data_IF_778090493535
#
_entry.id   IF_778090493535
#
_cell.length_a   1.000
_cell.length_b   1.000
_cell.length_c   1.000
_cell.angle_alpha   90.00
_cell.angle_beta   90.00
_cell.angle_gamma   90.00
#
_symmetry.space_group_name_H-M   'P 1'
#
loop_
_entity.id
_entity.type
_entity.pdbx_description
1 polymer ?
#
# COMPACT_ATOMS: atom_id res chain seq x y z
N UNK A 1 -4.48 27.12 27.67
CA UNK A 1 -3.28 26.58 26.34
C UNK A 1 -2.15 26.08 27.55
N UNK A 2 -0.85 25.22 27.05
CA UNK A 2 0.00 24.96 27.81
C UNK A 2 1.45 25.72 27.87
N UNK A 3 1.78 26.85 28.93
CA UNK A 3 2.42 27.24 28.86
C UNK A 3 3.80 26.35 29.74
N UNK A 4 4.67 26.05 28.78
CA UNK A 4 6.16 25.05 29.27
C UNK A 4 7.31 26.32 29.45
N UNK A 5 7.81 26.40 30.49
CA UNK A 5 8.96 27.60 31.07
C UNK A 5 9.42 26.41 31.67
N UNK A 6 10.70 26.75 30.57
CA UNK A 6 12.28 26.53 30.92
C UNK A 6 13.71 26.74 31.56
N UNK A 7 13.66 26.67 33.11
CA UNK A 7 14.65 27.09 33.77
C UNK A 7 16.25 26.11 33.92
N UNK A 8 16.65 26.80 33.48
CA UNK A 8 17.83 26.18 33.35
C UNK A 8 19.22 25.93 34.35
N UNK A 9 19.26 25.59 35.18
CA UNK A 9 20.35 25.88 36.53
C UNK A 9 21.34 25.02 36.33
N UNK A 10 22.99 26.09 36.16
CA UNK A 10 23.99 25.50 36.06
C UNK A 10 25.11 25.46 37.13
N UNK A 11 25.20 24.43 37.97
CA UNK A 11 26.43 24.37 39.18
C UNK A 11 27.72 24.20 38.71
N UNK A 12 28.72 24.16 38.66
CA UNK A 12 30.35 24.01 38.45
C UNK A 12 30.52 22.84 37.65
N UNK A 13 29.64 22.05 37.50
CA UNK A 13 30.01 20.45 36.59
C UNK A 13 28.70 19.62 35.88
N UNK A 14 27.58 20.42 36.14
CA UNK A 14 26.05 19.64 35.84
C UNK A 14 24.79 20.43 35.73
N UNK A 15 24.76 20.35 34.82
CA UNK A 15 23.11 21.53 33.74
C UNK A 15 22.13 20.45 34.53
N UNK A 16 21.09 21.20 35.61
CA UNK A 16 19.68 21.09 35.69
C UNK A 16 18.51 21.38 34.98
N UNK A 17 17.98 21.01 34.08
CA UNK A 17 16.97 21.21 33.75
C UNK A 17 15.96 20.81 34.58
N UNK A 18 15.27 21.80 34.64
CA UNK A 18 13.95 21.88 35.44
C UNK A 18 12.86 22.49 34.35
N UNK A 19 11.51 22.17 34.36
CA UNK A 19 10.15 22.74 33.54
C UNK A 19 9.78 22.50 34.28
N UNK A 20 8.30 23.96 34.42
CA UNK A 20 7.70 24.39 35.10
C UNK A 20 6.24 24.83 34.06
N UNK A 21 5.30 23.70 34.56
CA UNK A 21 3.83 23.59 34.00
C UNK A 21 3.32 24.36 34.35
N UNK A 22 2.58 25.45 33.96
CA UNK A 22 1.41 26.09 34.02
C UNK A 22 0.05 25.89 32.96
N UNK A 23 -0.49 25.42 33.94
CA UNK A 23 -2.31 25.28 32.74
C UNK A 23 -3.19 26.53 32.82
N UNK A 24 -3.01 27.29 31.48
CA UNK A 24 -4.35 28.33 31.21
C UNK A 24 -5.34 27.53 31.14
N UNK A 25 -6.69 28.08 31.25
CA UNK A 25 -7.94 27.81 30.41
C UNK A 25 -7.33 28.51 29.11
N UNK A 26 -8.72 28.28 28.37
CA UNK A 26 -8.22 28.31 26.46
C UNK A 26 -9.73 28.70 26.34
N UNK A 27 -10.24 29.74 25.50
CA UNK A 27 -11.17 30.16 25.13
C UNK A 27 -11.65 28.58 23.98
N UNK A 28 -10.53 28.10 23.09
CA UNK A 28 -10.46 27.66 21.95
C UNK A 28 -11.09 26.07 22.68
N UNK A 29 -11.96 25.37 21.63
CA UNK A 29 -12.81 23.97 22.03
C UNK A 29 -11.87 23.09 21.73
N UNK A 30 -11.50 22.56 22.44
CA UNK A 30 -10.19 21.15 22.36
C UNK A 30 -10.15 20.68 20.80
N UNK A 31 -11.71 20.21 20.50
CA UNK A 31 -11.61 19.80 18.67
C UNK A 31 -11.09 20.48 17.68
N UNK A 32 -11.27 21.91 18.08
CA UNK A 32 -10.54 23.07 17.10
C UNK A 32 -9.63 23.52 16.82
N UNK A 33 -8.53 22.90 18.25
CA UNK A 33 -7.37 23.27 18.36
C UNK A 33 -6.28 23.09 17.32
N UNK A 34 -6.96 21.96 16.42
CA UNK A 34 -6.32 21.19 15.21
C UNK A 34 -6.48 21.71 14.04
N UNK A 35 -7.51 22.58 14.02
CA UNK A 35 -7.75 23.22 12.76
C UNK A 35 -6.95 24.26 12.54
N UNK A 36 -5.88 24.50 12.71
CA UNK A 36 -4.96 25.64 12.53
C UNK A 36 -4.29 24.88 11.70
N UNK A 37 -3.71 23.68 12.11
CA UNK A 37 -2.42 22.87 11.70
C UNK A 37 -3.37 21.83 10.46
N UNK A 38 -4.23 21.64 10.08
CA UNK A 38 -5.18 20.77 9.00
C UNK A 38 -5.65 21.97 8.27
N UNK A 39 -5.58 23.20 8.60
CA UNK A 39 -5.98 24.36 7.68
C UNK A 39 -4.80 24.54 6.53
N UNK A 40 -4.96 23.50 5.22
CA UNK A 40 -3.90 24.11 4.31
C UNK A 40 -4.22 25.45 3.78
N UNK A 41 -3.13 26.39 3.62
CA UNK A 41 -3.01 27.48 3.37
C UNK A 41 -2.56 27.45 1.90
N UNK A 42 -2.47 26.73 1.10
CA UNK A 42 -1.54 25.82 -0.04
C UNK A 42 -2.48 25.07 -0.73
N UNK A 43 -3.60 25.04 -0.74
CA UNK A 43 -4.39 24.22 -1.51
C UNK A 43 -4.20 24.43 -3.27
N UNK A 44 -4.24 25.52 -3.48
CA UNK A 44 -3.75 25.81 -5.08
C UNK A 44 -2.24 25.15 -5.16
N UNK A 45 -1.18 24.49 -4.98
CA UNK A 45 -0.26 24.22 -5.23
C UNK A 45 -0.20 23.03 -5.30
N UNK A 46 -1.17 22.35 -4.70
CA UNK A 46 -1.53 20.85 -4.46
C UNK A 46 -2.22 20.58 -5.93
N UNK A 47 -3.26 20.99 -6.11
CA UNK A 47 -4.28 20.92 -7.31
C UNK A 47 -3.23 20.95 -8.13
N UNK A 48 -3.03 21.73 -8.35
CA UNK A 48 -1.82 21.93 -9.53
C UNK A 48 -0.71 21.06 -10.00
N UNK A 49 0.02 20.45 -8.71
CA UNK A 49 1.11 19.69 -8.53
C UNK A 49 -0.04 18.04 -9.34
N UNK A 50 -0.96 17.79 -9.10
CA UNK A 50 -2.17 16.50 -9.05
C UNK A 50 -2.42 16.77 -10.51
N UNK A 51 -2.80 17.87 -10.93
CA UNK A 51 -3.17 17.89 -12.43
C UNK A 51 -1.87 17.63 -13.67
N UNK A 52 -0.70 18.23 -12.99
CA UNK A 52 0.44 18.16 -13.96
C UNK A 52 1.51 17.04 -14.04
N UNK A 53 1.22 16.23 -12.79
CA UNK A 53 1.47 14.65 -12.80
C UNK A 53 0.75 13.82 -13.63
N UNK A 54 -1.13 14.08 -13.24
CA UNK A 54 -1.68 13.04 -14.40
C UNK A 54 -1.55 13.72 -15.41
N UNK A 55 -1.12 14.66 -16.27
CA UNK A 55 -0.67 15.06 -17.53
C UNK A 55 0.66 14.02 -18.24
N UNK A 56 1.59 14.13 -17.13
CA UNK A 56 2.98 13.63 -17.86
C UNK A 56 2.39 12.07 -17.33
N UNK A 57 1.42 11.49 -16.66
CA UNK A 57 1.08 10.01 -16.64
C UNK A 57 0.11 9.54 -18.09
N UNK A 58 -0.76 10.84 -18.18
CA UNK A 58 -1.27 10.36 -19.76
C UNK A 58 -0.31 10.36 -21.11
N UNK A 59 0.71 11.39 -21.01
CA UNK A 59 1.34 11.55 -22.63
C UNK A 59 1.90 10.16 -22.34
N UNK A 60 2.63 10.04 -20.99
CA UNK A 60 3.92 9.04 -21.19
C UNK A 60 3.07 7.54 -21.53
N UNK A 61 1.69 7.15 -20.61
CA UNK A 61 1.06 6.04 -21.30
C UNK A 61 0.83 5.87 -23.03
N UNK A 62 0.28 7.25 -23.50
CA UNK A 62 0.01 7.15 -25.11
C UNK A 62 1.12 7.31 -25.71
N UNK A 63 2.25 7.71 -25.65
CA UNK A 63 3.40 7.34 -26.07
C UNK A 63 4.01 5.62 -26.13
N UNK A 64 3.87 5.44 -24.57
CA UNK A 64 4.39 3.39 -24.92
C UNK A 64 2.75 2.72 -25.92
N UNK A 65 1.52 3.34 -25.69
CA UNK A 65 0.04 2.47 -26.24
C UNK A 65 0.66 2.81 -27.88
N UNK A 66 1.17 3.72 -28.08
CA UNK A 66 1.40 3.91 -30.04
C UNK A 66 2.83 3.35 -30.14
N UNK A 67 3.63 2.83 -29.68
CA UNK A 67 4.96 2.21 -29.55
C UNK A 67 4.54 1.28 -29.58
N UNK A 68 3.80 0.47 -28.62
CA UNK A 68 3.00 -1.28 -28.20
C UNK A 68 2.44 -1.42 -30.31
N UNK A 69 1.61 -0.65 -30.18
CA UNK A 69 0.81 -0.65 -31.20
C UNK A 69 1.27 -0.58 -32.03
N UNK A 70 2.37 0.05 -32.60
CA UNK A 70 3.31 0.10 -33.91
C UNK A 70 4.01 -1.55 -34.15
N UNK A 71 4.68 -1.87 -32.95
CA UNK A 71 5.35 -2.76 -33.05
C UNK A 71 4.56 -4.25 -32.95
N UNK A 72 3.43 -4.24 -32.55
CA UNK A 72 2.30 -5.37 -32.75
C UNK A 72 1.69 -5.42 -34.05
N UNK A 73 1.50 -4.61 -34.50
CA UNK A 73 0.54 -3.76 -35.90
C UNK A 73 2.08 -4.48 -37.40
N UNK A 74 3.32 -4.38 -36.95
CA UNK A 74 4.39 -4.45 -37.70
C UNK A 74 4.77 -6.07 -37.82
N UNK A 75 4.48 -6.56 -36.43
CA UNK A 75 4.72 -8.07 -35.80
C UNK A 75 4.07 -8.62 -36.87
N UNK A 76 2.57 -8.42 -36.33
CA UNK A 76 0.93 -9.25 -37.06
C UNK A 76 1.50 -8.73 -38.76
N UNK A 77 1.65 -8.13 -38.98
CA UNK A 77 1.99 -7.64 -40.56
C UNK A 77 3.12 -8.90 -41.05
N UNK A 78 4.04 -8.72 -40.64
CA UNK A 78 4.96 -10.23 -41.05
C UNK A 78 4.72 -11.69 -40.68
N UNK A 79 4.01 -11.80 -39.77
CA UNK A 79 3.75 -13.05 -39.41
C UNK A 79 2.15 -13.30 -40.21
N UNK A 80 1.36 -12.71 -41.12
CA UNK A 80 0.10 -12.30 -42.08
C UNK A 80 0.60 -12.53 -43.75
N UNK A 81 2.42 -12.17 -43.73
CA UNK A 81 3.10 -12.73 -44.84
C UNK A 81 3.81 -13.67 -45.25
N UNK A 82 3.64 -14.31 -44.17
CA UNK A 82 5.09 -15.59 -44.07
C UNK A 82 3.86 -16.19 -44.22
N UNK A 83 2.46 -16.47 -44.09
CA UNK A 83 1.39 -17.80 -43.84
C UNK A 83 1.24 -17.85 -45.99
N UNK A 84 1.76 -16.95 -46.52
CA UNK A 84 1.74 -17.33 -48.47
C UNK A 84 3.02 -17.83 -48.75
N UNK A 85 4.00 -18.23 -47.63
CA UNK A 85 4.95 -18.77 -47.74
C UNK A 85 5.68 -20.37 -47.85
N UNK A 86 4.55 -20.54 -46.50
CA UNK A 86 4.95 -22.03 -45.85
C UNK A 86 4.16 -22.64 -45.15
N UNK A 87 3.06 -23.47 -45.61
CA UNK A 87 2.57 -24.41 -45.38
C UNK A 87 3.23 -25.58 -44.29
N UNK A 88 4.81 -25.49 -44.26
CA UNK A 88 5.56 -26.07 -43.45
C UNK A 88 6.65 -25.26 -42.56
N UNK A 89 5.94 -24.28 -41.98
CA UNK A 89 6.89 -23.50 -41.15
C UNK A 89 5.69 -23.95 -39.56
N UNK A 90 6.69 -25.16 -39.07
CA UNK A 90 6.45 -25.25 -37.64
C UNK A 90 5.44 -24.54 -36.68
N UNK A 91 4.90 -24.84 -36.12
CA UNK A 91 3.64 -24.12 -35.22
C UNK A 91 4.45 -23.07 -34.20
N UNK A 92 5.14 -21.65 -34.79
CA UNK A 92 5.92 -20.87 -34.03
C UNK A 92 5.55 -19.58 -32.81
N UNK A 93 5.76 -20.05 -31.56
CA UNK A 93 5.64 -18.94 -31.28
C UNK A 93 4.53 -18.72 -29.96
N UNK A 94 3.59 -18.18 -30.07
CA UNK A 94 2.95 -17.96 -29.31
C UNK A 94 0.95 -18.46 -28.98
N UNK A 95 1.04 -19.63 -30.18
CA UNK A 95 0.15 -20.63 -29.94
C UNK A 95 0.21 -21.89 -29.54
N UNK A 96 1.50 -22.32 -29.59
CA UNK A 96 2.06 -23.49 -28.61
C UNK A 96 2.19 -22.80 -27.25
N UNK A 97 2.56 -21.79 -26.77
CA UNK A 97 2.06 -20.93 -25.35
C UNK A 97 0.75 -21.21 -24.90
N UNK A 98 -0.22 -21.31 -25.94
CA UNK A 98 -1.54 -21.39 -25.09
C UNK A 98 -1.71 -22.45 -23.89
N UNK A 99 -1.20 -23.81 -24.20
CA UNK A 99 -0.93 -24.56 -23.33
C UNK A 99 -0.19 -24.26 -22.18
N UNK A 100 1.16 -23.74 -22.13
CA UNK A 100 1.88 -23.23 -21.09
C UNK A 100 1.35 -22.11 -20.43
N UNK A 101 0.16 -20.81 -20.68
CA UNK A 101 0.22 -19.88 -20.00
C UNK A 101 -0.81 -20.29 -18.58
N UNK A 102 -1.26 -21.33 -18.97
CA UNK A 102 -2.15 -22.24 -17.71
C UNK A 102 -1.58 -22.93 -16.58
N UNK A 103 -0.07 -23.32 -17.26
CA UNK A 103 0.92 -23.95 -16.36
C UNK A 103 0.70 -23.28 -15.09
N UNK A 104 0.43 -24.61 -13.77
CA UNK A 104 0.67 -23.73 -12.18
C UNK A 104 1.90 -23.14 -11.87
N UNK A 105 2.44 -21.88 -11.46
CA UNK A 105 3.73 -21.24 -11.08
C UNK A 105 4.00 -22.53 -10.42
N UNK A 106 5.82 -22.65 -10.14
CA UNK A 106 6.23 -23.38 -9.22
C UNK A 106 6.20 -23.36 -7.52
N UNK A 107 5.68 -22.05 -7.36
CA UNK A 107 5.19 -21.89 -5.91
C UNK A 107 3.54 -21.30 -5.95
N UNK A 108 2.48 -22.13 -5.96
CA UNK A 108 1.55 -21.36 -6.68
C UNK A 108 0.50 -21.45 -5.11
N UNK A 109 0.91 -21.64 -4.02
CA UNK A 109 0.62 -21.27 -2.38
C UNK A 109 0.91 -19.75 -2.06
N UNK A 110 2.03 -19.77 -2.67
CA UNK A 110 2.57 -18.01 -2.02
C UNK A 110 2.15 -17.13 -3.05
N UNK A 111 1.87 -17.45 -4.49
CA UNK A 111 1.26 -16.50 -5.31
C UNK A 111 0.36 -16.13 -5.02
N UNK A 112 -1.41 -17.02 -4.54
CA UNK A 112 -2.38 -17.27 -4.58
C UNK A 112 -2.51 -16.47 -3.14
N UNK A 113 -1.75 -16.38 -1.88
CA UNK A 113 -1.37 -15.46 -1.03
C UNK A 113 -0.99 -14.32 -1.15
N UNK A 114 -0.06 -14.01 -1.86
CA UNK A 114 -0.19 -12.48 -2.31
C UNK A 114 -1.26 -11.90 -3.10
N UNK A 115 -2.00 -12.37 -3.93
CA UNK A 115 -2.83 -11.78 -4.60
C UNK A 115 -3.65 -11.86 -3.43
N UNK A 116 -4.19 -12.40 -2.47
CA UNK A 116 -5.22 -12.24 -1.68
C UNK A 116 -5.26 -11.11 -1.05
N UNK A 117 -3.83 -11.03 -0.39
CA UNK A 117 -3.15 -10.03 0.41
C UNK A 117 -3.45 -8.80 -0.29
N UNK A 118 -2.92 -8.67 -1.08
CA UNK A 118 -2.47 -7.49 -1.86
C UNK A 118 -4.65 -7.43 -2.26
N UNK A 119 -5.36 -7.63 -2.91
CA UNK A 119 -6.60 -7.18 -2.72
C UNK A 119 -7.53 -6.69 -1.27
N UNK A 120 -7.06 -7.45 -0.29
CA UNK A 120 -7.56 -7.09 0.68
C UNK A 120 -6.94 -5.61 1.26
N UNK A 121 -5.69 -5.86 1.06
CA UNK A 121 -4.75 -4.25 1.56
C UNK A 121 -5.60 -2.92 0.53
N UNK A 122 -5.61 -3.71 -0.97
CA UNK A 122 -6.25 -2.24 -1.55
C UNK A 122 -7.85 -2.07 -1.58
N UNK A 123 -8.38 -3.24 -1.26
CA UNK A 123 -10.00 -2.58 -0.62
C UNK A 123 -10.04 -1.92 0.82
N UNK A 124 -9.15 -2.88 1.90
CA UNK A 124 -9.18 -1.91 3.05
C UNK A 124 -8.60 -0.41 2.63
N UNK A 125 -7.88 -0.04 1.95
CA UNK A 125 -7.49 1.09 1.71
C UNK A 125 -8.54 2.26 1.14
N UNK A 126 -9.08 1.63 -0.34
CA UNK A 126 -10.09 2.11 -0.75
C UNK A 126 -11.18 2.75 0.18
N UNK A 127 -11.90 1.79 1.05
CA UNK A 127 -12.83 1.79 1.92
C UNK A 127 -12.33 2.87 3.19
N UNK A 128 -11.25 3.02 3.38
CA UNK A 128 -10.84 3.48 4.65
C UNK A 128 -10.45 5.38 3.92
N UNK A 129 -10.26 5.38 2.83
CA UNK A 129 -10.19 6.75 2.27
C UNK A 129 -11.43 7.21 2.18
N UNK A 130 -12.49 6.32 1.48
CA UNK A 130 -14.19 6.82 1.51
C UNK A 130 -14.11 7.56 2.54
N UNK A 131 -14.14 6.71 3.77
CA UNK A 131 -15.36 7.12 5.10
C UNK A 131 -14.56 8.55 5.57
N UNK A 132 -12.71 8.43 5.39
CA UNK A 132 -12.16 9.92 5.87
C UNK A 132 -12.57 10.91 4.71
N UNK A 133 -12.92 10.70 3.58
CA UNK A 133 -13.36 11.60 2.46
C UNK A 133 -14.65 12.46 3.08
N UNK A 134 -15.43 11.25 3.72
CA UNK A 134 -16.51 12.03 3.98
C UNK A 134 -16.44 12.55 5.55
N UNK A 135 -15.18 12.81 6.34
CA UNK A 135 -14.89 13.69 7.42
C UNK A 135 -15.45 12.64 8.75
N UNK A 136 -15.70 11.49 8.48
CA UNK A 136 -16.11 10.44 9.74
C UNK A 136 -14.91 9.85 10.72
N UNK A 137 -13.82 9.80 9.56
CA UNK A 137 -12.32 9.60 10.60
C UNK A 137 -11.08 10.77 10.26
N UNK A 138 -12.03 11.59 11.15
CA UNK A 138 -10.81 12.84 11.46
C UNK A 138 -9.79 12.70 11.90
N UNK A 139 -8.22 13.04 11.46
CA UNK A 139 -7.39 13.03 12.36
C UNK A 139 -7.39 13.20 13.78
N UNK A 140 -8.47 14.70 13.98
CA UNK A 140 -8.12 14.90 15.51
C UNK A 140 -9.24 14.07 16.59
N UNK A 141 -9.71 12.83 15.62
CA UNK A 141 -9.97 11.81 16.88
C UNK A 141 -8.73 10.81 17.28
N UNK A 142 -7.84 11.26 18.23
CA UNK A 142 -6.69 9.96 18.71
C UNK A 142 -7.11 8.32 18.39
N UNK A 143 -6.49 7.89 17.52
CA UNK A 143 -6.19 6.25 17.46
C UNK A 143 -7.96 5.40 16.49
N UNK A 144 -8.88 6.72 16.13
CA UNK A 144 -10.17 6.20 15.48
C UNK A 144 -9.81 5.56 14.08
N UNK A 145 -8.90 6.80 13.81
CA UNK A 145 -8.35 5.59 12.30
C UNK A 145 -7.42 4.81 12.20
N UNK A 146 -6.45 4.71 13.33
CA UNK A 146 -5.55 3.17 13.33
C UNK A 146 -6.69 2.18 13.56
N UNK A 147 -7.86 2.12 14.90
CA UNK A 147 -9.07 1.02 14.83
C UNK A 147 -10.14 1.05 13.88
N UNK A 148 -10.38 1.87 13.41
CA UNK A 148 -11.16 1.37 11.93
C UNK A 148 -10.22 0.83 10.92
N UNK A 149 -9.01 0.98 11.07
CA UNK A 149 -8.24 0.36 9.67
C UNK A 149 -7.81 -1.20 9.98
N UNK A 150 -7.97 -1.31 11.53
CA UNK A 150 -7.95 -2.25 12.03
C UNK A 150 -8.46 -3.46 11.88
N UNK A 151 -9.95 -3.03 11.97
CA UNK A 151 -11.15 -3.75 12.02
C UNK A 151 -11.82 -3.89 10.29
N UNK A 152 -11.66 -2.52 9.45
CA UNK A 152 -11.24 -3.05 7.96
C UNK A 152 -10.77 -3.77 8.07
N UNK A 153 -9.22 -4.14 8.27
CA UNK A 153 -7.98 -4.98 8.11
C UNK A 153 -8.76 -6.58 8.05
N UNK A 154 -9.43 -6.67 9.11
CA UNK A 154 -9.56 -8.07 9.71
C UNK A 154 -10.77 -8.69 9.04
N UNK A 155 -12.19 -7.28 8.50
CA UNK A 155 -13.27 -8.00 8.17
C UNK A 155 -12.97 -8.05 6.49
N UNK A 156 -12.15 -7.27 5.74
CA UNK A 156 -11.76 -7.61 4.62
C UNK A 156 -10.68 -9.17 3.95
N UNK A 157 -10.37 -9.85 5.10
CA UNK A 157 -9.77 -11.15 5.43
C UNK A 157 -10.77 -12.01 4.98
N UNK A 158 -12.16 -11.68 4.84
CA UNK A 158 -13.27 -12.73 4.19
C UNK A 158 -12.95 -12.76 2.64
N UNK A 159 -12.51 -11.48 2.41
CA UNK A 159 -12.34 -10.96 0.92
C UNK A 159 -10.91 -11.78 0.58
N UNK A 160 -10.24 -11.79 1.02
CA UNK A 160 -8.68 -12.15 0.91
C UNK A 160 -9.11 -13.15 0.27
N UNK A 161 -9.54 -14.29 1.74
CA UNK A 161 -9.46 -15.97 2.00
C UNK A 161 -10.35 -16.38 0.41
N UNK A 162 -11.69 -15.89 -0.14
CA UNK A 162 -12.41 -15.66 -0.82
C UNK A 162 -11.52 -16.12 -2.22
N UNK A 163 -10.85 -14.67 -2.39
CA UNK A 163 -9.82 -14.45 -3.73
C UNK A 163 -8.43 -15.50 -3.99
N UNK A 164 -7.79 -15.92 -2.84
CA UNK A 164 -7.01 -16.52 -2.76
C UNK A 164 -7.16 -18.10 -3.11
N UNK A 165 -8.16 -18.46 -2.36
CA UNK A 165 -8.58 -19.71 -2.22
C UNK A 165 -9.85 -20.03 -3.35
N UNK A 166 -9.68 -19.49 -4.64
CA UNK A 166 -10.41 -19.06 -5.65
C UNK A 166 -9.34 -19.93 -6.76
N UNK A 167 -8.15 -18.17 -6.29
CA UNK A 167 -7.22 -18.54 -7.51
C UNK A 167 -6.03 -19.85 -7.38
N UNK A 168 -6.09 -20.05 -5.73
CA UNK A 168 -5.27 -21.19 -5.83
C UNK A 168 -6.37 -22.75 -6.45
N UNK A 169 -7.31 -22.93 -6.27
CA UNK A 169 -8.21 -24.09 -7.07
C UNK A 169 -8.21 -23.46 -8.37
N UNK A 170 -8.08 -22.33 -9.09
CA UNK A 170 -7.54 -22.82 -10.94
C UNK A 170 -6.43 -22.87 -10.71
N UNK A 171 -5.68 -22.97 -10.06
CA UNK A 171 -3.79 -23.23 -10.26
C UNK A 171 -4.06 -25.33 -9.61
N UNK A 172 -5.10 -25.65 -9.94
CA UNK A 172 -4.87 -27.20 -9.51
C UNK A 172 -4.32 -27.69 -8.60
N UNK A 173 -4.49 -26.46 -7.28
CA UNK A 173 -3.80 -26.75 -6.10
C UNK A 173 -4.70 -27.60 -5.13
N UNK A 174 -3.63 -28.46 -4.32
CA UNK A 174 -4.98 -29.81 -3.50
C UNK A 174 -4.97 -29.21 -1.97
N UNK A 175 -3.48 -28.65 -1.87
CA UNK A 175 -3.36 -28.43 -0.34
C UNK A 175 -3.91 -27.36 0.06
N UNK A 176 -4.93 -27.20 -0.20
CA UNK A 176 -6.34 -26.44 0.51
C UNK A 176 -5.67 -25.02 1.99
N UNK A 177 -5.61 -26.52 2.91
CA UNK A 177 -5.14 -26.17 4.29
C UNK A 177 -4.46 -24.84 4.36
N UNK A 178 -3.08 -25.77 3.98
CA UNK A 178 -1.59 -24.70 3.74
C UNK A 178 -2.08 -23.75 2.97
N UNK A 179 -2.80 -23.81 1.84
CA UNK A 179 -2.67 -22.06 1.19
C UNK A 179 -3.66 -21.19 1.73
N UNK A 180 -4.55 -21.43 2.82
CA UNK A 180 -5.06 -20.89 3.29
C UNK A 180 -4.31 -20.22 4.63
N UNK A 181 -3.34 -20.92 5.41
CA UNK A 181 -2.60 -20.75 6.40
C UNK A 181 -1.59 -19.90 5.61
N UNK A 182 -1.08 -19.87 4.80
CA UNK A 182 -0.14 -18.84 3.98
C UNK A 182 -0.87 -17.72 3.74
N UNK A 183 -2.09 -17.77 3.17
CA UNK A 183 -2.70 -16.08 3.16
C UNK A 183 -2.86 -15.72 4.12
N UNK A 184 -3.29 -16.37 5.47
CA UNK A 184 -3.36 -15.70 6.86
C UNK A 184 -2.33 -14.56 7.08
N UNK A 185 -1.01 -15.83 7.20
CA UNK A 185 0.11 -15.41 8.03
C UNK A 185 1.04 -14.68 7.60
N UNK A 186 1.37 -14.58 5.88
CA UNK A 186 1.89 -14.36 5.16
C UNK A 186 2.01 -12.77 5.54
N UNK A 187 1.29 -11.87 5.10
CA UNK A 187 1.43 -10.38 5.12
C UNK A 187 1.42 -10.00 6.75
N UNK A 188 0.57 -10.67 7.95
CA UNK A 188 1.49 -9.99 9.09
C UNK A 188 2.33 -10.54 9.67
N UNK A 189 3.12 -11.79 9.22
CA UNK A 189 4.49 -12.18 9.13
C UNK A 189 5.52 -11.38 8.77
N UNK A 190 5.03 -10.92 7.62
CA UNK A 190 5.80 -9.68 6.59
C UNK A 190 6.24 -8.73 7.47
N UNK A 191 5.10 -8.25 8.48
CA UNK A 191 4.99 -6.90 9.00
C UNK A 191 5.53 -6.82 10.60
N UNK A 192 5.42 -8.23 10.80
CA UNK A 192 5.71 -8.16 12.36
C UNK A 192 7.69 -8.43 11.95
N UNK A 193 7.86 -9.44 11.35
CA UNK A 193 9.09 -9.38 10.98
C UNK A 193 9.96 -8.01 10.26
N UNK A 194 9.48 -7.32 9.94
CA UNK A 194 9.89 -5.60 9.94
C UNK A 194 9.97 -5.07 10.59
N UNK A 195 8.77 -5.08 11.61
CA UNK A 195 8.62 -4.39 13.01
C UNK A 195 9.55 -4.87 14.31
N UNK A 196 9.84 -6.16 14.10
CA UNK A 196 10.79 -7.00 14.53
C UNK A 196 12.33 -6.53 14.53
N UNK A 197 12.91 -6.56 13.49
CA UNK A 197 14.00 -5.81 12.47
C UNK A 197 14.27 -4.25 13.22
N UNK A 198 13.43 -3.88 13.00
CA UNK A 198 13.34 -2.36 13.41
C UNK A 198 13.32 -2.19 15.00
N UNK A 199 13.00 -3.02 15.87
CA UNK A 199 12.95 -2.81 16.91
C UNK A 199 14.31 -3.08 17.49
N UNK A 200 15.04 -4.12 17.30
CA UNK A 200 16.11 -4.36 17.15
C UNK A 200 17.57 -3.51 16.81
N UNK A 201 17.09 -2.62 15.69
CA UNK A 201 17.62 -1.55 15.40
C UNK A 201 17.56 -0.41 16.57
N UNK A 202 16.17 -0.23 16.80
CA UNK A 202 16.36 0.71 18.02
C UNK A 202 17.03 0.52 18.97
N UNK A 203 16.46 -0.29 19.48
CA UNK A 203 17.62 -1.00 20.58
C UNK A 203 19.30 -0.73 21.12
N UNK A 204 19.53 -1.52 19.82
CA UNK A 204 21.14 -1.22 19.20
C UNK A 204 21.25 0.35 19.29
N UNK A 205 20.32 1.05 19.32
CA UNK A 205 20.73 2.82 19.29
C UNK A 205 20.76 2.97 20.44
N UNK A 206 20.34 2.34 21.50
CA UNK A 206 19.65 3.18 22.96
C UNK A 206 19.11 4.03 22.74
N UNK A 207 17.89 4.40 21.84
CA UNK A 207 16.38 5.27 21.71
C UNK A 207 15.85 4.74 22.65
N UNK A 208 15.41 5.57 23.26
CA UNK A 208 14.53 6.08 24.67
C UNK A 208 12.57 5.79 23.90
N UNK A 209 12.60 5.10 23.01
CA UNK A 209 10.96 5.24 21.80
C UNK A 209 10.54 3.14 21.89
N UNK A 210 11.42 2.82 22.63
CA UNK A 210 10.94 1.62 22.73
C UNK A 210 9.20 1.08 23.77
#
# INVERSE_FOLDING_TARGET
>A
MISIYFCFLQDQQNYISLYEVIWEESNIRWASRWDIYLAMTDVQIHWFSTVNSVVVVFFLSGILTMIIVRTLRRDIARYNKSEDMDDTMEETGWKLVHGDVFRPPRYPKLFAAVIGSGIQIFLMTFITIFFAMLGMLSPASRGALMTAAIFLYVFMGCVSGYFSARLYKTLRGIEWKKAALHTALLYPGVVFGCGFILNFFIWGKHSSGA
#
